data_IF_810951210914
#
_entry.id   IF_810951210914
#
_cell.length_a   1.000
_cell.length_b   1.000
_cell.length_c   1.000
_cell.angle_alpha   90.00
_cell.angle_beta   90.00
_cell.angle_gamma   90.00
#
_symmetry.space_group_name_H-M   'P 1'
#
loop_
_entity.id
_entity.type
_entity.pdbx_description
1 polymer ?
#
# COMPACT_ATOMS: atom_id res chain seq x y z
N UNK A 1 17.90 55.43 81.78
CA UNK A 1 18.14 54.05 80.82
C UNK A 1 17.94 53.09 81.05
N UNK A 2 17.73 52.25 79.73
CA UNK A 2 16.64 50.77 79.55
C UNK A 2 15.32 50.44 78.44
N UNK A 3 15.32 50.21 77.68
CA UNK A 3 14.53 50.36 76.30
C UNK A 3 13.38 49.18 76.19
N UNK A 4 12.09 49.82 75.86
CA UNK A 4 10.91 49.10 75.96
C UNK A 4 11.29 47.68 74.88
N UNK A 5 10.57 46.58 75.63
CA UNK A 5 10.51 45.31 74.97
C UNK A 5 9.30 45.70 73.64
N UNK A 6 10.40 45.03 72.33
CA UNK A 6 9.24 45.38 70.95
C UNK A 6 8.30 44.07 70.92
N UNK A 7 6.97 44.24 70.65
CA UNK A 7 6.47 43.36 70.40
C UNK A 7 6.30 42.84 69.22
N UNK A 8 6.41 41.61 69.00
CA UNK A 8 6.29 40.80 68.11
C UNK A 8 5.15 40.24 67.20
N UNK A 9 4.94 41.20 66.18
CA UNK A 9 3.36 40.93 65.28
C UNK A 9 3.41 39.59 64.53
N UNK A 10 2.59 38.80 64.61
CA UNK A 10 2.87 37.65 63.93
C UNK A 10 2.56 37.91 62.17
N UNK A 11 3.09 38.02 61.64
CA UNK A 11 2.93 38.21 59.85
C UNK A 11 2.30 36.75 59.53
N UNK A 12 0.91 37.12 58.86
CA UNK A 12 0.01 36.12 58.10
C UNK A 12 0.49 35.87 56.86
N UNK A 13 1.18 35.29 56.58
CA UNK A 13 1.64 35.21 54.56
C UNK A 13 0.04 35.04 54.06
N UNK A 14 -0.02 35.63 53.97
CA UNK A 14 -1.94 35.77 52.94
C UNK A 14 -1.17 34.98 51.35
N UNK A 15 -1.58 33.86 51.04
CA UNK A 15 -1.09 32.74 49.89
C UNK A 15 -2.13 33.36 49.21
N UNK A 16 -1.40 34.27 47.93
CA UNK A 16 -2.19 34.49 46.81
C UNK A 16 -2.93 33.60 46.04
N UNK A 17 -4.45 33.19 45.75
CA UNK A 17 -4.71 32.43 44.94
C UNK A 17 -4.16 31.92 43.75
N UNK A 18 -3.56 30.91 43.62
CA UNK A 18 -2.58 30.24 42.19
C UNK A 18 -3.86 30.49 41.19
N UNK A 19 -3.23 31.75 39.91
CA UNK A 19 -3.77 31.77 38.89
C UNK A 19 -4.30 30.34 38.26
N UNK A 20 -5.42 30.44 37.85
CA UNK A 20 -5.79 28.59 36.98
C UNK A 20 -5.01 29.11 36.02
N UNK A 21 -4.20 28.31 35.75
CA UNK A 21 -3.58 27.93 34.37
C UNK A 21 -4.96 27.97 33.35
N UNK A 22 -5.45 28.91 32.61
CA UNK A 22 -5.73 28.21 31.50
C UNK A 22 -5.11 27.47 30.82
N UNK A 23 -5.74 26.06 30.93
CA UNK A 23 -5.36 24.87 29.47
C UNK A 23 -5.69 25.80 28.56
N UNK A 24 -4.46 25.72 27.38
CA UNK A 24 -4.64 26.01 26.35
C UNK A 24 -5.35 24.79 25.65
N UNK A 25 -6.65 24.91 24.85
CA UNK A 25 -7.22 23.46 24.24
C UNK A 25 -5.77 22.81 23.16
N UNK A 26 -6.20 21.45 23.63
CA UNK A 26 -5.33 20.86 22.69
C UNK A 26 -5.21 20.87 21.40
N UNK A 27 -4.63 21.57 20.73
CA UNK A 27 -4.24 21.45 19.49
C UNK A 27 -4.49 20.24 18.57
N UNK A 28 -5.68 20.13 17.82
CA UNK A 28 -5.95 19.27 16.74
C UNK A 28 -4.85 19.00 16.39
N UNK A 29 -4.32 17.39 16.90
CA UNK A 29 -3.35 16.34 16.09
C UNK A 29 -3.79 16.61 14.50
N UNK A 30 -2.35 17.39 14.02
CA UNK A 30 -2.34 16.99 12.47
C UNK A 30 -2.16 15.98 11.91
N UNK A 31 -3.54 15.33 11.17
CA UNK A 31 -3.22 13.62 10.59
C UNK A 31 -2.01 13.84 9.61
N UNK A 32 -1.20 12.74 9.84
CA UNK A 32 -0.33 12.68 9.18
C UNK A 32 -0.26 12.04 7.96
N UNK A 33 0.16 12.85 6.74
CA UNK A 33 0.45 12.51 5.93
C UNK A 33 0.98 11.50 4.87
N UNK A 34 1.77 10.91 5.51
CA UNK A 34 1.90 9.61 5.47
C UNK A 34 1.57 8.72 6.21
N UNK A 35 0.92 7.15 5.27
CA UNK A 35 0.10 6.53 5.45
C UNK A 35 1.46 5.28 6.22
N UNK A 36 1.54 4.88 7.56
CA UNK A 36 2.41 3.76 7.68
C UNK A 36 1.07 2.70 8.24
N UNK A 37 1.88 1.24 8.22
CA UNK A 37 1.38 0.14 8.56
C UNK A 37 0.60 -0.77 7.95
N UNK A 38 0.09 -1.90 8.29
CA UNK A 38 -0.25 -2.92 7.48
C UNK A 38 -1.51 -2.58 5.58
N UNK A 39 -2.53 -1.53 6.41
CA UNK A 39 -3.42 -0.47 5.92
C UNK A 39 -3.06 0.58 5.00
N UNK A 40 -1.69 0.82 5.32
CA UNK A 40 -1.54 1.95 4.73
C UNK A 40 -1.19 2.52 3.27
N UNK A 41 -1.40 1.14 2.11
CA UNK A 41 -1.90 1.34 0.88
C UNK A 41 -3.48 1.71 0.43
N UNK A 42 -4.73 1.08 1.66
CA UNK A 42 -5.68 1.14 1.60
C UNK A 42 -6.19 2.22 1.87
N UNK A 43 -5.65 2.92 2.81
CA UNK A 43 -5.77 4.76 3.41
C UNK A 43 -5.35 5.44 2.60
N UNK A 44 -4.35 5.38 1.44
CA UNK A 44 -3.79 6.13 0.27
C UNK A 44 -4.98 5.64 -0.56
N UNK A 45 -5.57 4.85 -0.85
CA UNK A 45 -6.10 4.71 -1.80
C UNK A 45 -7.94 5.36 -1.75
N UNK A 46 -8.27 5.06 -0.20
CA UNK A 46 -9.57 5.76 0.17
C UNK A 46 -9.57 7.05 0.35
N UNK A 47 -8.01 8.16 0.28
CA UNK A 47 -7.58 9.16 0.42
C UNK A 47 -7.52 9.34 1.69
N UNK A 48 -7.37 8.64 2.92
CA UNK A 48 -7.57 9.43 3.92
C UNK A 48 -5.93 10.32 4.18
N UNK A 49 -5.05 9.28 3.74
CA UNK A 49 -3.45 9.88 3.21
C UNK A 49 -3.18 10.39 2.04
N UNK A 50 -1.63 11.10 1.91
CA UNK A 50 -1.47 11.17 0.69
C UNK A 50 -0.73 10.41 0.22
N UNK A 51 0.35 9.73 0.78
CA UNK A 51 1.60 8.80 0.00
C UNK A 51 1.65 7.63 0.92
N UNK A 52 2.05 6.56 0.56
CA UNK A 52 2.85 5.54 1.33
C UNK A 52 3.83 5.88 1.91
N UNK A 53 4.67 5.12 2.77
CA UNK A 53 6.05 5.17 3.07
C UNK A 53 7.26 4.90 2.20
N UNK A 54 6.78 4.18 1.01
CA UNK A 54 7.30 4.04 -0.31
C UNK A 54 6.62 4.91 -1.24
N UNK A 55 6.22 6.29 -1.14
CA UNK A 55 5.98 6.91 -1.69
C UNK A 55 4.70 7.19 -2.69
N UNK A 56 4.48 5.65 -2.88
CA UNK A 56 2.75 5.64 -3.77
C UNK A 56 1.49 6.47 -3.51
N UNK A 57 1.04 7.22 -4.50
CA UNK A 57 -0.18 8.18 -4.31
C UNK A 57 -1.52 6.76 -4.83
N UNK A 58 -2.36 7.60 -4.46
CA UNK A 58 -3.79 7.18 -4.68
C UNK A 58 -3.43 6.75 -6.51
N UNK A 59 -2.76 7.39 -6.95
CA UNK A 59 -3.41 7.17 -8.30
C UNK A 59 -2.25 5.69 -9.38
N UNK A 60 -1.34 5.57 -8.56
CA UNK A 60 -0.56 3.97 -8.71
C UNK A 60 -1.37 2.95 -7.96
N UNK A 61 -1.96 3.29 -7.25
CA UNK A 61 -2.92 1.88 -6.32
C UNK A 61 -4.14 1.40 -7.13
N UNK A 62 -4.23 0.42 -7.28
CA UNK A 62 -5.46 -0.43 -7.68
C UNK A 62 -6.30 -1.18 -6.74
N UNK A 63 -7.11 -1.72 -6.79
CA UNK A 63 -8.03 -2.67 -6.10
C UNK A 63 -8.05 -3.72 -6.64
N UNK A 64 -7.60 -5.25 -6.16
CA UNK A 64 -7.85 -5.99 -7.32
C UNK A 64 -9.33 -7.36 -7.03
N UNK A 65 -9.67 -8.33 -7.64
CA UNK A 65 -10.83 -8.95 -7.47
C UNK A 65 -10.93 -9.62 -6.45
N UNK A 66 -9.87 -9.95 -5.40
CA UNK A 66 -10.08 -9.93 -4.14
C UNK A 66 -9.97 -8.86 -2.76
N UNK A 67 -10.40 -7.77 -3.50
CA UNK A 67 -9.97 -6.68 -2.78
C UNK A 67 -9.01 -5.70 -1.97
N UNK A 68 -8.18 -6.32 -2.52
CA UNK A 68 -6.52 -6.11 -1.77
C UNK A 68 -6.08 -4.83 -2.66
N UNK A 69 -5.63 -3.47 -2.18
CA UNK A 69 -5.01 -2.63 -2.79
C UNK A 69 -3.56 -3.09 -3.05
N UNK A 70 -3.80 -3.01 -4.54
CA UNK A 70 -1.85 -3.52 -4.97
C UNK A 70 -1.60 -2.10 -6.18
N UNK A 71 -0.33 -1.87 -5.82
CA UNK A 71 0.24 -1.05 -7.61
C UNK A 71 -0.07 -1.65 -8.72
N UNK A 72 -0.28 -0.29 -9.49
CA UNK A 72 -0.84 -0.93 -10.92
C UNK A 72 0.09 -1.02 -11.42
N UNK A 73 1.62 -0.99 -11.26
CA UNK A 73 2.65 -1.47 -11.48
C UNK A 73 3.05 -3.13 -11.24
N UNK A 74 2.54 -3.42 -10.58
CA UNK A 74 2.11 -5.45 -9.98
C UNK A 74 1.45 -5.75 -10.45
N UNK A 75 0.07 -5.03 -10.41
CA UNK A 75 -0.99 -5.59 -11.25
C UNK A 75 -1.01 -5.71 -13.14
N UNK A 76 -0.31 -4.86 -13.39
CA UNK A 76 0.03 -5.23 -14.76
C UNK A 76 1.17 -6.16 -15.12
N UNK A 77 1.81 -5.94 -14.38
CA UNK A 77 3.32 -7.11 -14.47
C UNK A 77 2.67 -8.50 -14.45
N UNK A 78 1.32 -8.59 -14.06
CA UNK A 78 0.64 -10.16 -13.35
C UNK A 78 0.04 -10.11 -14.64
N UNK A 79 -0.87 -9.50 -15.20
CA UNK A 79 -1.93 -8.95 -16.77
C UNK A 79 -0.68 -9.55 -17.84
N UNK A 80 0.32 -8.69 -17.94
CA UNK A 80 1.53 -9.06 -18.67
C UNK A 80 1.80 -10.62 -18.75
N UNK A 81 1.93 -11.38 -18.48
CA UNK A 81 2.83 -12.57 -17.86
C UNK A 81 2.43 -13.40 -19.52
N UNK A 82 3.17 -12.79 -20.27
CA UNK A 82 3.10 -13.65 -21.78
C UNK A 82 3.13 -15.53 -22.03
N UNK A 83 4.07 -15.90 -21.11
CA UNK A 83 3.33 -17.90 -20.81
C UNK A 83 2.27 -17.72 -20.28
N UNK A 84 2.15 -17.28 -19.36
CA UNK A 84 0.24 -17.83 -18.72
C UNK A 84 -0.46 -17.28 -19.71
N UNK A 85 -0.46 -16.50 -21.01
CA UNK A 85 -1.34 -16.31 -21.87
C UNK A 85 -1.29 -17.06 -22.96
N UNK A 86 0.02 -17.30 -23.21
CA UNK A 86 -0.02 -18.20 -24.32
C UNK A 86 -0.63 -19.38 -23.72
N UNK A 87 -0.60 -20.14 -22.59
CA UNK A 87 -0.72 -21.68 -21.94
C UNK A 87 -2.43 -21.14 -22.27
N UNK A 88 -3.27 -20.21 -22.13
CA UNK A 88 -4.50 -19.83 -21.89
C UNK A 88 -5.02 -19.95 -23.13
N UNK A 89 -4.11 -19.23 -24.68
CA UNK A 89 -4.81 -20.01 -25.50
C UNK A 89 -4.58 -21.48 -26.05
N UNK A 90 -3.35 -21.45 -25.98
CA UNK A 90 -3.27 -23.10 -26.35
C UNK A 90 -4.59 -23.85 -26.15
N UNK A 91 -4.91 -23.42 -24.77
CA UNK A 91 -5.57 -24.47 -23.96
C UNK A 91 -6.98 -23.93 -24.52
N UNK A 92 -7.24 -23.06 -25.12
CA UNK A 92 -8.37 -23.10 -25.87
C UNK A 92 -8.97 -23.57 -27.04
N UNK A 93 -7.70 -23.60 -28.00
CA UNK A 93 -7.30 -24.02 -29.14
C UNK A 93 -7.70 -25.14 -29.29
N UNK A 94 -7.39 -25.88 -28.10
CA UNK A 94 -7.07 -27.52 -27.66
C UNK A 94 -8.46 -28.38 -26.84
N UNK A 95 -9.15 -27.37 -26.45
CA UNK A 95 -10.52 -27.56 -25.68
C UNK A 95 -10.60 -28.39 -24.59
N UNK A 96 -8.92 -28.22 -24.21
CA UNK A 96 -8.88 -29.02 -22.80
C UNK A 96 -9.41 -27.97 -21.64
N UNK A 97 -10.50 -29.22 -21.20
CA UNK A 97 -11.41 -28.42 -19.94
C UNK A 97 -10.60 -29.34 -18.94
N UNK A 98 -10.87 -28.79 -17.49
CA UNK A 98 -10.46 -29.12 -16.42
C UNK A 98 -8.96 -29.69 -16.41
N UNK A 99 -8.29 -29.97 -15.18
CA UNK A 99 -6.67 -30.06 -14.99
C UNK A 99 -6.00 -31.09 -16.32
N UNK A 100 -4.75 -30.44 -16.49
CA UNK A 100 -3.62 -30.83 -17.49
C UNK A 100 -2.41 -30.41 -17.36
N UNK A 101 -1.73 -31.46 -17.71
CA UNK A 101 -0.05 -31.42 -16.81
C UNK A 101 0.51 -30.50 -17.99
N UNK A 102 1.72 -29.98 -17.41
CA UNK A 102 2.25 -29.48 -18.79
C UNK A 102 4.10 -30.31 -19.37
N UNK A 103 3.89 -30.50 -20.83
CA UNK A 103 4.86 -31.51 -20.83
C UNK A 103 4.96 -32.84 -20.26
N UNK A 104 4.02 -33.52 -19.75
CA UNK A 104 3.54 -34.63 -19.46
C UNK A 104 2.55 -35.63 -19.84
N UNK A 105 2.49 -36.43 -20.72
CA UNK A 105 1.25 -37.56 -21.52
C UNK A 105 1.56 -36.79 -22.44
N UNK A 106 0.16 -37.35 -23.63
CA UNK A 106 0.34 -36.87 -24.86
C UNK A 106 -0.71 -35.45 -25.07
N UNK A 107 -1.58 -35.12 -24.32
CA UNK A 107 -1.95 -33.86 -24.28
C UNK A 107 -1.46 -32.64 -23.93
N UNK A 108 -0.55 -32.89 -22.59
CA UNK A 108 0.07 -32.09 -22.02
C UNK A 108 1.75 -31.55 -23.22
N UNK A 109 2.37 -32.69 -23.63
CA UNK A 109 3.44 -32.09 -24.63
C UNK A 109 2.95 -31.20 -25.91
N UNK A 110 1.18 -31.62 -26.22
CA UNK A 110 0.91 -31.01 -27.36
C UNK A 110 0.78 -29.21 -26.60
N UNK A 111 0.08 -29.73 -25.59
CA UNK A 111 -0.29 -28.11 -25.12
C UNK A 111 1.04 -27.46 -24.91
N UNK A 112 2.05 -28.25 -24.57
CA UNK A 112 3.58 -27.13 -24.43
C UNK A 112 4.10 -26.73 -25.63
N UNK A 113 4.05 -27.79 -26.38
CA UNK A 113 4.62 -27.08 -28.04
C UNK A 113 3.54 -26.12 -28.81
N UNK A 114 2.46 -26.05 -28.39
CA UNK A 114 1.47 -25.26 -28.96
C UNK A 114 1.85 -23.86 -28.16
N UNK A 115 1.62 -24.16 -27.09
CA UNK A 115 2.10 -22.94 -25.80
C UNK A 115 3.29 -22.24 -26.58
N UNK A 116 4.38 -22.54 -26.59
CA UNK A 116 5.66 -22.45 -27.15
C UNK A 116 5.49 -21.50 -28.29
N UNK A 117 5.26 -22.26 -29.32
CA UNK A 117 5.11 -21.31 -30.89
C UNK A 117 3.85 -20.14 -30.68
N UNK A 118 3.13 -20.03 -29.87
CA UNK A 118 2.37 -18.75 -29.42
C UNK A 118 3.50 -17.53 -29.15
N UNK A 119 4.07 -18.38 -27.76
CA UNK A 119 5.13 -17.74 -27.11
C UNK A 119 6.12 -16.58 -27.88
N UNK A 120 6.76 -17.22 -28.48
CA UNK A 120 7.62 -17.20 -29.87
C UNK A 120 6.89 -16.24 -30.64
N UNK A 121 5.87 -16.33 -31.22
CA UNK A 121 5.35 -15.53 -32.00
C UNK A 121 4.90 -13.96 -30.98
N UNK A 122 4.08 -14.06 -30.09
CA UNK A 122 3.83 -13.02 -29.50
C UNK A 122 5.13 -12.41 -28.74
N UNK A 123 6.36 -12.83 -28.83
CA UNK A 123 7.86 -12.19 -28.62
C UNK A 123 8.03 -11.57 -29.97
N UNK A 124 8.17 -12.16 -31.02
CA UNK A 124 8.13 -11.31 -32.43
C UNK A 124 7.64 -10.39 -32.34
N UNK A 125 6.33 -10.35 -31.89
CA UNK A 125 5.32 -8.94 -32.32
C UNK A 125 5.96 -8.09 -31.21
N UNK A 126 6.49 -8.15 -30.29
CA UNK A 126 6.91 -7.49 -28.93
C UNK A 126 8.11 -6.42 -29.38
N UNK A 127 8.70 -7.48 -30.05
CA UNK A 127 10.54 -7.42 -30.78
C UNK A 127 10.24 -5.86 -31.60
N UNK A 128 9.36 -6.71 -32.62
CA UNK A 128 8.72 -5.34 -34.05
C UNK A 128 7.82 -4.21 -33.48
N UNK A 129 7.13 -4.19 -32.39
CA UNK A 129 6.60 -2.88 -31.66
C UNK A 129 7.29 -2.08 -30.88
N UNK A 130 8.57 -2.92 -30.63
CA UNK A 130 9.77 -2.28 -29.81
C UNK A 130 10.64 -1.38 -31.03
N UNK A 131 10.40 -1.46 -32.26
CA UNK A 131 11.17 -1.34 -33.66
C UNK A 131 12.55 -1.87 -33.21
N UNK A 132 12.62 -3.34 -32.90
CA UNK A 132 13.75 -4.32 -33.41
C UNK A 132 13.27 -5.29 -33.99
#
# INVERSE_FOLDING_TARGET
VVVPKKAMVARVISRKPAARLVEKPPSRAMKSVIAKGRQSRFLVFTGAKERTIGGLKATDIVKNRYGKCVSKKASNRAKNNIWANAIKEARAELGITGFCTIGMGAEGKALYHKAKTILEQTKAEQLRAQGL
#
